data_IF_569363621767
#
_entry.id   IF_569363621767
#
_cell.length_a   1.000
_cell.length_b   1.000
_cell.length_c   1.000
_cell.angle_alpha   90.00
_cell.angle_beta   90.00
_cell.angle_gamma   90.00
#
_symmetry.space_group_name_H-M   'P 1'
#
loop_
_entity.id
_entity.type
_entity.pdbx_description
1 polymer ?
#
# COMPACT_ATOMS: atom_id res chain seq x y z
N UNK A 1 -8.50 -35.68 53.05
CA UNK A 1 -8.06 -34.03 52.43
C UNK A 1 -6.97 -34.13 51.00
N UNK A 2 -6.54 -35.64 50.21
CA UNK A 2 -6.04 -35.44 49.02
C UNK A 2 -6.43 -35.46 47.61
N UNK A 3 -8.27 -34.86 47.56
CA UNK A 3 -8.67 -35.14 46.63
C UNK A 3 -9.29 -33.20 46.20
N UNK A 4 -9.05 -32.44 47.00
CA UNK A 4 -8.82 -31.46 46.99
C UNK A 4 -7.65 -30.55 46.24
N UNK A 5 -6.30 -30.87 46.17
CA UNK A 5 -5.10 -30.42 45.11
C UNK A 5 -4.82 -30.66 44.35
N UNK A 6 -5.74 -31.95 43.92
CA UNK A 6 -5.34 -31.63 41.65
C UNK A 6 -6.46 -31.18 41.21
N UNK A 7 -7.88 -30.66 41.49
CA UNK A 7 -8.51 -29.74 40.98
C UNK A 7 -8.44 -28.35 40.80
N UNK A 8 -7.12 -27.71 42.09
CA UNK A 8 -6.27 -26.86 41.54
C UNK A 8 -5.46 -26.72 40.70
N UNK A 9 -4.66 -28.14 40.84
CA UNK A 9 -3.37 -27.49 39.57
C UNK A 9 -4.19 -27.43 38.03
N UNK A 10 -5.22 -27.98 37.90
CA UNK A 10 -5.60 -27.96 36.15
C UNK A 10 -6.04 -26.81 36.11
N UNK A 11 -6.80 -26.86 37.07
CA UNK A 11 -7.95 -24.87 36.84
C UNK A 11 -7.02 -23.31 36.73
N UNK A 12 -5.55 -23.90 37.64
CA UNK A 12 -4.51 -23.01 36.87
C UNK A 12 -3.80 -22.75 35.64
N UNK A 13 -3.61 -24.22 35.61
CA UNK A 13 -3.25 -24.57 33.81
C UNK A 13 -4.12 -24.25 32.76
N UNK A 14 -5.50 -24.12 33.08
CA UNK A 14 -6.06 -23.74 31.93
C UNK A 14 -6.58 -22.56 31.89
N UNK A 15 -6.67 -21.79 33.27
CA UNK A 15 -6.73 -19.93 33.17
C UNK A 15 -5.25 -19.33 32.90
N UNK A 16 -3.93 -20.33 33.23
CA UNK A 16 -2.72 -19.35 32.32
C UNK A 16 -2.51 -19.59 30.83
N UNK A 17 -3.37 -21.27 29.92
CA UNK A 17 -3.32 -21.26 28.86
C UNK A 17 -4.25 -20.25 28.06
N UNK A 18 -5.37 -19.92 28.64
CA UNK A 18 -6.59 -18.80 28.26
C UNK A 18 -5.89 -17.68 28.51
N UNK A 19 -5.14 -17.07 29.41
CA UNK A 19 -4.94 -15.94 29.56
C UNK A 19 -3.82 -15.64 28.41
N UNK A 20 -2.69 -16.60 28.44
CA UNK A 20 -1.74 -16.58 27.08
C UNK A 20 -2.33 -16.22 25.68
N UNK A 21 -3.68 -16.95 25.40
CA UNK A 21 -4.29 -17.08 24.34
C UNK A 21 -4.88 -15.47 24.15
N UNK A 22 -5.23 -15.19 25.67
CA UNK A 22 -6.57 -13.61 25.82
C UNK A 22 -4.92 -12.59 25.22
N UNK A 23 -3.90 -12.80 25.25
CA UNK A 23 -2.82 -12.09 25.00
C UNK A 23 -2.33 -11.90 23.84
N UNK A 24 -2.47 -13.14 22.85
CA UNK A 24 -2.57 -12.93 21.62
C UNK A 24 -3.00 -11.75 20.78
N UNK A 25 -2.69 -10.84 19.66
CA UNK A 25 -3.00 -10.01 19.04
C UNK A 25 -4.00 -10.59 17.80
N UNK A 26 -3.57 -11.88 17.37
CA UNK A 26 -4.10 -12.94 16.59
C UNK A 26 -5.20 -13.48 17.34
N UNK A 27 -6.77 -13.01 16.15
CA UNK A 27 -8.18 -13.53 16.35
C UNK A 27 -7.85 -15.48 16.11
N UNK A 28 -8.31 -15.84 17.56
CA UNK A 28 -8.38 -17.53 17.55
C UNK A 28 -9.73 -18.13 18.06
N UNK A 29 -10.23 -18.83 17.11
CA UNK A 29 -11.09 -19.56 17.37
C UNK A 29 -10.84 -21.57 17.51
N UNK A 30 -11.65 -22.48 17.99
CA UNK A 30 -11.44 -23.97 18.09
C UNK A 30 -13.30 -24.29 17.92
N UNK A 31 -13.51 -24.11 16.11
CA UNK A 31 -14.59 -25.08 15.78
C UNK A 31 -14.67 -26.37 15.77
N UNK A 32 -15.82 -27.08 15.84
CA UNK A 32 -15.74 -28.61 16.31
C UNK A 32 -16.39 -28.91 14.61
N UNK A 33 -16.77 -30.49 14.34
CA UNK A 33 -16.94 -31.01 13.32
C UNK A 33 -17.80 -30.50 12.45
N UNK A 34 -18.85 -29.80 13.14
CA UNK A 34 -20.45 -29.27 13.00
C UNK A 34 -20.25 -27.27 12.53
N UNK A 35 -18.81 -27.19 12.58
CA UNK A 35 -18.58 -25.61 12.24
C UNK A 35 -19.19 -24.93 13.87
N UNK A 36 -19.25 -25.61 14.70
CA UNK A 36 -19.90 -24.51 16.04
C UNK A 36 -18.81 -24.15 16.62
N UNK A 37 -18.59 -22.97 17.34
CA UNK A 37 -17.20 -22.18 17.84
C UNK A 37 -17.61 -22.70 19.63
N UNK A 38 -16.30 -23.58 19.71
CA UNK A 38 -16.16 -23.93 20.86
C UNK A 38 -15.16 -23.31 22.25
N UNK A 39 -14.18 -22.48 21.24
CA UNK A 39 -13.51 -21.20 22.15
C UNK A 39 -13.46 -19.85 21.00
N UNK A 40 -13.39 -19.12 21.95
CA UNK A 40 -13.03 -17.76 21.01
C UNK A 40 -11.84 -17.18 22.38
N UNK A 41 -10.65 -16.26 21.48
CA UNK A 41 -9.68 -15.66 22.44
C UNK A 41 -10.47 -13.95 22.63
N UNK A 42 -9.72 -13.13 23.51
CA UNK A 42 -9.72 -11.65 23.69
C UNK A 42 -9.94 -10.99 21.85
N UNK A 43 -9.13 -11.50 21.14
CA UNK A 43 -8.74 -10.72 19.75
C UNK A 43 -9.71 -11.12 18.71
N UNK A 44 -10.60 -12.43 19.20
CA UNK A 44 -11.91 -13.02 18.34
C UNK A 44 -12.83 -12.24 18.39
N UNK A 45 -13.46 -11.91 19.99
CA UNK A 45 -14.26 -10.99 20.37
C UNK A 45 -14.48 -9.71 19.67
N UNK A 46 -12.83 -8.87 19.72
CA UNK A 46 -12.39 -7.67 18.84
C UNK A 46 -12.65 -7.90 17.56
N UNK A 47 -12.54 -8.91 16.65
CA UNK A 47 -13.07 -9.06 15.22
C UNK A 47 -14.12 -9.23 14.70
N UNK A 48 -14.77 -9.98 15.62
CA UNK A 48 -16.19 -10.50 15.30
C UNK A 48 -16.97 -9.06 15.85
N UNK A 49 -16.53 -8.40 16.79
CA UNK A 49 -17.40 -7.14 17.57
C UNK A 49 -18.74 -8.00 18.52
N UNK A 50 -18.17 -9.05 19.06
CA UNK A 50 -19.38 -9.91 20.19
C UNK A 50 -18.47 -10.67 21.06
N UNK A 51 -19.03 -10.78 22.08
CA UNK A 51 -18.37 -11.20 23.29
C UNK A 51 -18.38 -12.72 23.18
N UNK A 52 -17.37 -13.57 23.95
CA UNK A 52 -17.60 -14.92 24.03
C UNK A 52 -18.25 -15.54 23.85
N UNK A 53 -19.24 -15.08 24.98
CA UNK A 53 -20.66 -15.69 25.35
C UNK A 53 -21.96 -16.10 24.56
N UNK A 54 -21.71 -15.42 23.42
CA UNK A 54 -22.34 -15.03 22.37
C UNK A 54 -21.67 -16.45 21.00
N UNK A 55 -20.39 -15.94 20.60
CA UNK A 55 -19.43 -16.91 20.09
C UNK A 55 -19.56 -17.92 20.75
N UNK A 56 -19.51 -19.07 21.75
CA UNK A 56 -19.13 -20.10 21.90
C UNK A 56 -20.56 -20.54 22.24
N UNK A 57 -20.32 -21.91 21.07
CA UNK A 57 -21.51 -22.56 21.31
C UNK A 57 -22.49 -22.09 19.93
N UNK A 58 -22.29 -21.01 19.31
CA UNK A 58 -23.22 -20.79 17.70
C UNK A 58 -22.44 -21.15 17.08
N UNK A 59 -23.15 -21.64 15.60
CA UNK A 59 -22.52 -21.94 14.45
C UNK A 59 -21.81 -20.65 13.75
N UNK A 60 -20.46 -21.17 13.39
CA UNK A 60 -19.07 -19.67 12.56
C UNK A 60 -20.06 -19.41 11.34
N UNK A 61 -21.70 -19.83 10.87
CA UNK A 61 -22.30 -19.48 9.86
C UNK A 61 -23.05 -18.19 10.30
N UNK A 62 -23.36 -17.90 11.53
CA UNK A 62 -23.99 -17.11 12.10
C UNK A 62 -22.74 -15.88 11.68
N UNK A 63 -21.61 -15.33 12.06
CA UNK A 63 -20.97 -14.73 12.31
C UNK A 63 -20.26 -14.28 10.50
N UNK A 64 -19.74 -15.13 10.24
CA UNK A 64 -19.47 -15.49 8.49
C UNK A 64 -20.58 -16.14 7.52
N UNK A 65 -20.56 -16.34 6.46
CA UNK A 65 -21.18 -16.40 5.43
C UNK A 65 -20.57 -17.53 5.04
N UNK A 66 -21.62 -18.53 4.46
CA UNK A 66 -21.15 -19.72 4.34
C UNK A 66 -20.29 -20.13 2.80
N UNK A 67 -20.31 -18.87 1.88
CA UNK A 67 -19.71 -18.73 0.66
C UNK A 67 -18.37 -18.11 0.79
N UNK A 68 -18.16 -18.22 2.05
CA UNK A 68 -16.68 -17.48 2.05
C UNK A 68 -15.37 -18.66 2.09
N UNK A 69 -14.55 -18.46 1.71
CA UNK A 69 -13.47 -19.49 1.43
C UNK A 69 -12.94 -20.29 2.63
N UNK A 70 -13.40 -19.34 3.73
CA UNK A 70 -13.28 -19.76 5.21
C UNK A 70 -13.75 -21.42 5.60
N UNK A 71 -15.51 -21.85 5.04
CA UNK A 71 -15.65 -22.83 5.37
C UNK A 71 -14.94 -23.85 4.19
N UNK A 72 -14.87 -23.63 2.82
CA UNK A 72 -14.24 -24.78 2.25
C UNK A 72 -13.01 -24.71 2.62
N UNK A 73 -12.33 -24.22 3.13
CA UNK A 73 -10.90 -24.58 4.27
C UNK A 73 -10.95 -25.58 5.39
N UNK A 74 -12.01 -25.01 6.16
CA UNK A 74 -12.93 -26.09 7.35
C UNK A 74 -12.89 -27.29 6.78
N UNK A 75 -13.62 -27.44 5.65
CA UNK A 75 -13.72 -28.89 4.78
C UNK A 75 -12.47 -29.64 4.18
N UNK A 76 -11.52 -28.81 4.03
CA UNK A 76 -10.06 -29.53 3.49
C UNK A 76 -9.48 -30.22 4.56
N UNK A 77 -9.16 -28.87 5.32
CA UNK A 77 -8.44 -29.54 7.06
C UNK A 77 -9.48 -31.12 7.67
N UNK A 78 -10.72 -31.06 7.88
CA UNK A 78 -11.14 -31.68 8.34
C UNK A 78 -10.65 -33.27 7.17
N UNK A 79 -11.03 -32.96 5.74
CA UNK A 79 -10.93 -34.11 5.25
C UNK A 79 -9.65 -34.92 4.57
N UNK A 80 -8.58 -33.66 5.15
CA UNK A 80 -6.94 -33.92 5.07
C UNK A 80 -6.40 -34.00 6.25
N UNK A 81 -6.71 -33.97 7.28
CA UNK A 81 -5.76 -33.94 8.65
C UNK A 81 -5.29 -32.82 8.70
N UNK A 82 -4.87 -32.11 7.44
CA UNK A 82 -3.42 -31.20 7.24
C UNK A 82 -3.77 -29.97 8.01
N UNK A 83 -2.91 -28.97 8.59
CA UNK A 83 -3.30 -27.44 8.50
C UNK A 83 -2.96 -26.71 6.99
N UNK A 84 -4.09 -26.19 7.11
CA UNK A 84 -3.97 -25.40 5.58
C UNK A 84 -4.01 -23.86 6.29
N UNK A 85 -3.29 -22.95 5.13
CA UNK A 85 -3.30 -21.66 5.24
C UNK A 85 -3.47 -20.63 4.04
N UNK A 86 -4.41 -20.18 4.23
CA UNK A 86 -4.23 -18.89 3.11
C UNK A 86 -4.44 -17.64 3.04
N UNK A 87 -3.64 -17.19 2.32
CA UNK A 87 -3.90 -15.35 2.31
C UNK A 87 -4.36 -14.60 1.96
N UNK A 88 -5.16 -13.13 2.11
CA UNK A 88 -5.96 -12.78 1.03
C UNK A 88 -7.61 -12.91 0.99
N UNK A 89 -7.99 -13.78 2.14
CA UNK A 89 -9.03 -13.79 1.88
C UNK A 89 -10.09 -12.53 2.55
N UNK A 90 -11.29 -12.61 1.71
CA UNK A 90 -11.81 -11.38 2.32
C UNK A 90 -13.41 -11.94 3.01
N UNK A 91 -13.26 -11.87 4.34
CA UNK A 91 -14.32 -11.72 5.51
C UNK A 91 -15.82 -10.86 5.46
N UNK A 92 -17.03 -11.56 5.04
CA UNK A 92 -17.53 -10.33 4.62
C UNK A 92 -18.69 -10.15 5.52
N UNK A 93 -19.33 -9.64 6.43
CA UNK A 93 -20.61 -10.12 7.16
C UNK A 93 -20.97 -8.43 7.57
N UNK A 94 -22.36 -8.55 7.57
CA UNK A 94 -22.88 -7.62 7.67
C UNK A 94 -22.93 -6.64 9.40
N UNK A 95 -21.98 -7.54 10.18
CA UNK A 95 -21.46 -6.87 11.80
C UNK A 95 -19.84 -6.70 11.68
N UNK A 96 -19.38 -7.36 10.74
CA UNK A 96 -17.69 -7.02 11.02
C UNK A 96 -17.46 -6.20 9.64
N UNK A 97 -18.24 -6.13 8.55
CA UNK A 97 -18.03 -5.02 7.66
C UNK A 97 -16.83 -5.91 6.37
N UNK A 98 -16.33 -5.21 5.39
CA UNK A 98 -15.01 -6.03 4.87
C UNK A 98 -13.92 -6.09 5.53
N UNK A 99 -13.33 -7.29 5.57
CA UNK A 99 -11.95 -7.12 6.35
C UNK A 99 -11.14 -8.25 5.63
N UNK A 100 -9.93 -7.89 5.23
CA UNK A 100 -8.80 -8.44 5.04
C UNK A 100 -7.90 -9.84 5.66
N UNK A 101 -7.98 -10.73 5.19
CA UNK A 101 -7.17 -11.76 6.44
C UNK A 101 -6.41 -12.69 6.09
N UNK A 102 -5.38 -13.08 6.54
CA UNK A 102 -4.40 -14.64 6.38
C UNK A 102 -5.86 -15.26 7.35
N UNK A 103 -5.94 -16.19 6.99
CA UNK A 103 -6.47 -17.85 7.59
C UNK A 103 -4.99 -18.99 7.67
N UNK A 104 -5.23 -19.10 8.95
CA UNK A 104 -4.61 -20.66 9.19
C UNK A 104 -5.11 -21.41 10.10
N UNK A 105 -5.70 -22.63 9.58
CA UNK A 105 -6.40 -23.74 9.89
C UNK A 105 -5.67 -25.08 10.52
N UNK A 106 -5.58 -25.13 11.56
CA UNK A 106 -4.87 -26.34 12.14
C UNK A 106 -5.78 -27.34 12.68
N UNK A 107 -6.27 -28.75 12.66
CA UNK A 107 -6.52 -30.02 12.93
C UNK A 107 -5.83 -30.02 14.83
N UNK A 108 -6.83 -29.65 15.95
CA UNK A 108 -6.05 -30.31 17.24
C UNK A 108 -5.89 -31.46 17.32
N UNK A 109 -4.24 -31.37 18.22
CA UNK A 109 -3.94 -33.25 17.96
C UNK A 109 -4.61 -33.57 18.98
N UNK A 110 -4.62 -34.65 19.04
CA UNK A 110 -5.41 -35.56 20.47
C UNK A 110 -6.86 -35.17 20.52
N UNK A 111 -7.57 -34.47 18.99
CA UNK A 111 -8.94 -34.15 19.97
C UNK A 111 -9.67 -34.83 18.25
N UNK A 112 -10.88 -35.20 18.06
CA UNK A 112 -11.91 -35.66 16.98
C UNK A 112 -12.34 -34.74 16.64
N UNK A 113 -12.14 -33.91 15.43
CA UNK A 113 -12.72 -33.05 14.28
C UNK A 113 -12.91 -31.56 15.21
N UNK A 114 -11.60 -31.30 15.82
CA UNK A 114 -11.77 -30.01 16.22
C UNK A 114 -10.51 -29.51 15.39
N UNK A 115 -10.91 -28.01 15.12
CA UNK A 115 -10.09 -26.95 14.07
C UNK A 115 -9.91 -25.77 15.19
N UNK A 116 -8.60 -25.60 14.76
CA UNK A 116 -7.90 -24.31 15.72
C UNK A 116 -8.10 -22.86 14.27
N UNK A 117 -8.73 -22.28 14.09
CA UNK A 117 -8.71 -21.42 12.81
C UNK A 117 -8.17 -19.79 13.45
N UNK A 118 -7.32 -19.65 12.79
CA UNK A 118 -6.41 -18.36 13.60
C UNK A 118 -6.56 -16.56 12.27
N UNK A 119 -7.26 -15.91 12.61
CA UNK A 119 -7.52 -14.88 11.95
C UNK A 119 -6.72 -13.62 11.79
N UNK A 120 -5.51 -13.25 11.25
CA UNK A 120 -4.85 -12.21 10.98
C UNK A 120 -5.46 -11.08 9.99
N UNK A 121 -6.02 -10.08 10.77
CA UNK A 121 -6.27 -8.97 9.70
C UNK A 121 -4.85 -8.33 9.45
N UNK A 122 -5.37 -8.59 7.71
CA UNK A 122 -4.23 -7.85 6.76
C UNK A 122 -4.38 -6.77 6.38
N UNK A 123 -3.81 -5.73 7.23
CA UNK A 123 -3.53 -4.04 6.34
C UNK A 123 -3.18 -4.43 5.25
N UNK A 124 -3.83 -3.95 3.72
CA UNK A 124 -3.32 -4.00 2.53
C UNK A 124 -2.03 -3.83 1.70
N UNK A 125 -1.46 -3.13 2.90
CA UNK A 125 0.04 -3.10 3.14
C UNK A 125 0.94 -4.51 2.67
N UNK A 126 0.37 -5.96 3.39
CA UNK A 126 0.68 -7.00 3.82
C UNK A 126 0.89 -7.88 2.12
N UNK A 127 0.55 -7.13 0.82
CA UNK A 127 0.18 -7.90 -0.40
C UNK A 127 1.46 -7.36 -0.94
N UNK A 128 2.69 -7.11 -0.33
CA UNK A 128 4.36 -6.88 -0.71
C UNK A 128 4.48 -7.91 -1.39
N UNK A 129 3.90 -9.24 -0.92
CA UNK A 129 4.53 -10.52 -1.59
C UNK A 129 4.13 -9.78 -3.34
N UNK A 130 3.17 -9.42 -3.69
CA UNK A 130 2.93 -9.23 -5.39
C UNK A 130 3.96 -7.37 -5.86
N UNK A 131 4.59 -6.99 -5.31
CA UNK A 131 5.70 -6.14 -4.93
C UNK A 131 6.61 -7.13 -5.76
N UNK A 132 7.25 -8.68 -5.39
CA UNK A 132 8.22 -8.55 -6.01
C UNK A 132 7.99 -9.17 -7.60
N UNK A 133 6.57 -9.28 -7.99
CA UNK A 133 6.70 -9.20 -9.66
C UNK A 133 6.80 -8.24 -9.89
N UNK A 134 6.28 -6.75 -9.85
CA UNK A 134 6.34 -5.36 -10.13
C UNK A 134 7.91 -5.39 -10.19
N UNK A 135 8.86 -6.33 -9.87
CA UNK A 135 10.02 -5.73 -9.98
C UNK A 135 10.79 -6.55 -11.68
N UNK A 136 10.31 -7.49 -11.66
CA UNK A 136 10.72 -7.88 -13.18
C UNK A 136 10.12 -7.02 -14.21
N UNK A 137 9.13 -6.60 -14.26
CA UNK A 137 8.57 -5.55 -15.64
C UNK A 137 9.73 -4.42 -15.19
N UNK A 138 9.59 -3.41 -13.92
CA UNK A 138 10.29 -2.22 -13.93
C UNK A 138 11.86 -2.25 -14.17
N UNK A 139 12.45 -3.58 -13.85
CA UNK A 139 14.20 -3.64 -14.27
C UNK A 139 14.13 -3.76 -15.70
N UNK A 140 13.05 -5.33 -16.41
CA UNK A 140 13.62 -4.88 -17.63
C UNK A 140 13.49 -3.84 -18.39
N UNK A 141 12.53 -2.69 -18.21
CA UNK A 141 12.33 -1.51 -18.62
C UNK A 141 13.40 -0.43 -18.50
N UNK A 142 13.40 -0.46 -17.12
CA UNK A 142 14.46 0.35 -16.68
C UNK A 142 16.24 0.00 -17.70
N UNK A 143 16.60 -1.15 -17.58
CA UNK A 143 17.57 -1.56 -18.51
C UNK A 143 17.41 -0.95 -19.91
N UNK A 144 16.53 -1.51 -20.26
CA UNK A 144 15.79 -0.90 -21.86
C UNK A 144 16.29 0.55 -22.45
N UNK A 145 15.95 1.00 -21.03
CA UNK A 145 15.38 2.82 -20.76
C UNK A 145 16.68 3.24 -20.46
N UNK A 146 17.78 3.21 -20.19
CA UNK A 146 18.92 3.73 -20.03
C UNK A 146 20.17 3.02 -21.17
N UNK A 147 19.73 2.19 -21.90
CA UNK A 147 20.47 1.57 -22.84
C UNK A 147 20.25 2.76 -24.24
N UNK A 148 18.99 2.85 -24.19
CA UNK A 148 18.08 3.70 -25.77
C UNK A 148 17.50 5.06 -25.77
N UNK A 149 17.77 5.71 -24.68
CA UNK A 149 16.71 6.97 -24.06
C UNK A 149 18.22 8.04 -24.44
N UNK A 150 19.29 7.79 -24.74
CA UNK A 150 20.49 8.67 -25.81
C UNK A 150 19.98 8.55 -27.19
N UNK A 151 20.15 7.19 -27.44
CA UNK A 151 20.04 6.44 -29.02
C UNK A 151 18.74 7.19 -29.47
N UNK A 152 17.63 6.58 -28.62
CA UNK A 152 16.31 7.76 -29.13
C UNK A 152 15.85 9.00 -29.77
N UNK A 153 16.42 9.95 -28.33
CA UNK A 153 16.42 11.47 -28.19
C UNK A 153 17.34 12.28 -29.43
N UNK A 154 18.13 11.14 -29.78
CA UNK A 154 19.17 11.86 -31.26
C UNK A 154 18.42 12.05 -32.47
N UNK A 155 18.03 10.72 -33.11
CA UNK A 155 16.74 10.92 -33.99
C UNK A 155 15.35 11.69 -33.76
N UNK A 156 15.04 11.78 -32.78
CA UNK A 156 13.47 12.58 -32.52
C UNK A 156 14.06 14.02 -32.21
N UNK A 157 15.44 14.32 -32.05
CA UNK A 157 15.96 15.62 -32.35
C UNK A 157 16.06 16.27 -33.52
N UNK A 158 16.24 15.43 -34.58
CA UNK A 158 16.99 15.60 -35.82
C UNK A 158 15.29 15.69 -36.57
N UNK A 159 14.00 15.09 -36.30
CA UNK A 159 13.15 14.89 -36.78
C UNK A 159 12.47 16.95 -36.61
N UNK A 160 12.70 16.90 -35.42
CA UNK A 160 11.69 18.11 -35.25
C UNK A 160 12.30 19.11 -35.98
N UNK A 161 14.15 19.12 -36.03
CA UNK A 161 14.50 20.23 -36.35
C UNK A 161 14.73 19.96 -37.83
N UNK A 162 14.21 19.10 -38.93
CA UNK A 162 13.71 19.01 -39.86
C UNK A 162 12.09 19.74 -40.08
N UNK A 163 11.48 19.47 -39.29
CA UNK A 163 9.91 19.99 -39.17
C UNK A 163 9.86 21.07 -39.36
N UNK A 164 10.68 21.48 -38.38
CA UNK A 164 10.90 23.47 -37.77
C UNK A 164 11.51 23.93 -39.00
N UNK A 165 12.54 23.40 -40.00
CA UNK A 165 12.86 23.71 -41.31
C UNK A 165 11.93 24.02 -42.43
N UNK A 166 11.16 22.95 -42.12
CA UNK A 166 9.93 22.68 -43.36
C UNK A 166 9.25 23.55 -43.06
N UNK A 167 8.56 23.60 -41.74
CA UNK A 167 7.63 25.04 -41.62
C UNK A 167 7.92 26.18 -41.90
N UNK A 168 8.94 26.89 -42.09
CA UNK A 168 9.76 27.87 -42.67
C UNK A 168 9.21 27.88 -44.09
N UNK A 169 9.72 26.61 -44.66
CA UNK A 169 9.13 26.87 -46.32
C UNK A 169 7.88 26.16 -46.92
N UNK A 170 6.80 25.53 -46.09
CA UNK A 170 5.82 25.24 -46.44
C UNK A 170 4.30 26.35 -46.65
N UNK A 171 3.42 26.80 -47.03
CA UNK A 171 2.29 27.48 -47.03
C UNK A 171 2.02 27.10 -45.79
N UNK A 172 1.07 28.19 -45.51
CA UNK A 172 0.22 27.98 -44.19
C UNK A 172 -1.01 26.83 -43.67
N UNK A 173 -1.35 26.15 -44.64
CA UNK A 173 -2.66 25.33 -45.06
C UNK A 173 -1.42 23.80 -44.77
N UNK A 174 -0.08 24.20 -44.33
CA UNK A 174 0.82 22.89 -44.24
C UNK A 174 1.50 22.92 -42.90
N UNK A 175 1.40 24.38 -42.38
CA UNK A 175 1.52 24.44 -41.24
C UNK A 175 1.32 23.44 -39.90
N UNK A 176 0.03 23.22 -40.05
CA UNK A 176 -0.67 22.63 -38.94
C UNK A 176 -0.02 20.62 -38.86
N UNK A 177 0.50 20.44 -40.13
CA UNK A 177 1.06 18.95 -39.88
C UNK A 177 2.61 19.41 -39.49
N UNK A 178 3.56 20.33 -39.79
CA UNK A 178 4.69 20.62 -39.21
C UNK A 178 4.34 20.60 -37.45
N UNK A 179 3.88 21.45 -37.27
CA UNK A 179 2.93 21.56 -35.57
C UNK A 179 2.90 20.24 -34.93
N UNK A 180 2.22 19.69 -35.71
CA UNK A 180 1.76 18.03 -34.92
C UNK A 180 3.00 17.08 -34.96
N UNK A 181 3.99 17.25 -36.31
CA UNK A 181 5.12 16.87 -36.30
C UNK A 181 6.18 16.96 -34.95
N UNK A 182 6.19 18.39 -34.69
CA UNK A 182 6.55 18.30 -33.17
C UNK A 182 5.90 18.43 -31.95
N UNK A 183 5.21 18.66 -32.09
CA UNK A 183 4.18 18.14 -30.86
C UNK A 183 4.37 16.28 -30.25
N UNK A 184 4.17 15.72 -31.96
CA UNK A 184 4.38 14.23 -31.41
C UNK A 184 6.12 13.64 -30.94
N UNK A 185 6.78 14.62 -31.64
CA UNK A 185 8.50 14.62 -31.07
C UNK A 185 8.80 14.93 -30.12
N UNK A 186 8.08 15.62 -29.48
CA UNK A 186 8.33 16.40 -28.02
C UNK A 186 7.19 15.74 -26.71
N UNK A 187 6.43 14.86 -27.10
CA UNK A 187 5.59 13.95 -26.49
C UNK A 187 6.03 12.45 -26.58
N UNK A 188 7.13 11.70 -27.41
CA UNK A 188 8.01 11.02 -27.62
C UNK A 188 9.19 11.11 -26.68
N UNK A 189 9.75 12.47 -26.86
CA UNK A 189 11.02 12.65 -25.64
C UNK A 189 10.87 12.95 -24.39
N UNK A 190 9.33 13.47 -23.87
CA UNK A 190 8.85 13.35 -22.61
C UNK A 190 8.40 11.57 -22.23
N UNK A 191 8.35 10.96 -23.18
CA UNK A 191 8.07 9.38 -22.98
C UNK A 191 9.44 8.56 -22.68
N UNK A 192 10.30 8.94 -23.47
CA UNK A 192 11.38 8.96 -22.91
C UNK A 192 12.16 9.13 -21.87
N UNK A 193 11.98 10.33 -21.49
CA UNK A 193 12.61 11.08 -19.90
C UNK A 193 12.00 10.59 -18.89
N UNK A 194 10.52 10.39 -18.99
CA UNK A 194 9.72 9.16 -18.10
C UNK A 194 10.27 8.19 -17.74
N UNK A 195 10.69 6.64 -18.93
CA UNK A 195 11.24 5.84 -18.60
C UNK A 195 12.87 5.85 -18.18
N UNK A 196 13.85 7.14 -18.78
CA UNK A 196 15.21 7.35 -17.91
C UNK A 196 14.73 7.27 -16.67
N UNK A 197 13.99 8.27 -16.24
CA UNK A 197 13.61 8.15 -14.21
C UNK A 197 13.36 7.03 -13.84
N UNK A 198 13.40 5.74 -14.92
CA UNK A 198 12.86 4.12 -13.85
C UNK A 198 14.59 3.85 -14.10
N UNK A 199 15.74 4.36 -14.95
CA UNK A 199 16.52 3.46 -14.72
C UNK A 199 17.82 4.50 -13.90
N UNK A 200 17.65 5.89 -13.52
CA UNK A 200 18.51 6.51 -12.42
C UNK A 200 18.21 5.67 -11.03
N UNK A 201 19.47 4.99 -11.16
CA UNK A 201 19.68 4.40 -9.37
C UNK A 201 20.85 5.08 -8.96
N UNK A 202 21.02 6.81 -8.90
CA UNK A 202 22.06 7.32 -8.43
C UNK A 202 21.65 7.25 -7.22
N UNK A 203 22.40 7.52 -5.90
CA UNK A 203 21.74 7.77 -4.44
C UNK A 203 21.01 8.99 -4.50
N UNK A 204 19.78 8.55 -3.78
CA UNK A 204 19.23 9.96 -3.82
C UNK A 204 19.77 10.65 -2.41
N UNK A 205 19.97 11.71 -2.62
CA UNK A 205 20.34 12.86 -1.70
C UNK A 205 18.73 13.35 -0.25
N UNK A 206 18.87 12.49 0.47
CA UNK A 206 18.06 12.44 1.77
C UNK A 206 18.44 13.60 2.68
N UNK A 207 17.13 14.51 2.99
CA UNK A 207 17.26 15.08 3.60
C UNK A 207 15.89 15.21 4.90
N UNK A 208 16.05 16.16 5.73
CA UNK A 208 15.20 16.84 7.10
C UNK A 208 13.60 17.31 6.01
N UNK A 209 12.49 16.56 5.56
CA UNK A 209 11.58 17.00 5.05
C UNK A 209 10.41 17.96 5.45
N UNK A 210 9.91 18.69 5.41
CA UNK A 210 8.45 18.99 6.16
C UNK A 210 7.79 18.49 4.96
N UNK A 211 6.75 17.62 5.10
CA UNK A 211 5.79 17.39 4.15
C UNK A 211 4.52 17.60 3.84
N UNK A 212 4.29 18.83 4.71
CA UNK A 212 3.02 19.72 4.45
C UNK A 212 3.50 20.91 3.18
N UNK A 213 4.57 21.49 3.55
CA UNK A 213 5.09 22.02 2.44
C UNK A 213 5.68 21.30 1.32
N UNK A 214 5.66 20.07 1.02
CA UNK A 214 5.98 20.04 -0.02
C UNK A 214 4.10 19.35 -0.70
N UNK A 215 3.41 19.10 -0.03
CA UNK A 215 1.70 18.70 -0.29
C UNK A 215 1.06 20.40 -0.65
N UNK A 216 1.97 21.29 0.30
CA UNK A 216 1.04 22.38 -0.14
C UNK A 216 1.91 23.41 -1.48
N UNK A 217 3.07 22.96 -2.20
CA UNK A 217 3.50 22.95 -3.26
C UNK A 217 2.77 22.41 -4.30
N UNK A 218 2.55 20.98 -4.06
CA UNK A 218 1.74 20.02 -5.48
C UNK A 218 0.11 20.52 -5.34
N UNK A 219 -0.75 20.97 -4.44
CA UNK A 219 -1.41 21.81 -3.91
C UNK A 219 -1.65 23.23 -5.01
N UNK A 220 -0.81 24.17 -4.89
CA UNK A 220 -0.77 25.25 -5.38
C UNK A 220 -0.64 25.19 -7.23
N UNK A 221 0.45 24.27 -7.74
CA UNK A 221 0.85 23.87 -8.67
C UNK A 221 -0.82 22.93 -9.89
N UNK A 222 -1.54 22.23 -8.92
CA UNK A 222 -2.44 21.66 -9.33
C UNK A 222 -3.14 22.84 -9.21
N UNK A 223 -3.88 23.32 -8.84
CA UNK A 223 -4.85 23.93 -8.51
C UNK A 223 -4.31 25.21 -10.14
N UNK A 224 -3.58 25.63 -9.84
CA UNK A 224 -3.22 26.30 -11.32
C UNK A 224 -2.92 26.12 -12.81
N UNK A 225 -2.67 24.54 -12.45
CA UNK A 225 -2.53 23.56 -13.86
C UNK A 225 -3.94 22.74 -14.04
N UNK A 226 -3.70 21.42 -13.99
CA UNK A 226 -4.70 20.58 -14.57
C UNK A 226 -5.78 20.34 -13.43
N UNK A 227 -5.80 20.95 -12.28
CA UNK A 227 -6.35 20.83 -11.10
C UNK A 227 -8.01 22.02 -10.91
N UNK A 228 -7.53 22.76 -11.78
CA UNK A 228 -8.64 24.20 -11.97
C UNK A 228 -9.99 24.31 -11.43
N UNK A 229 -10.67 22.67 -12.14
CA UNK A 229 -12.40 22.52 -11.68
C UNK A 229 -12.72 21.66 -10.17
N UNK A 230 -11.25 21.45 -9.53
CA UNK A 230 -11.90 20.37 -8.46
C UNK A 230 -11.41 21.18 -7.43
N UNK A 231 -11.51 20.62 -6.28
CA UNK A 231 -12.10 21.26 -5.12
C UNK A 231 -10.88 20.34 -4.25
N UNK A 232 -9.91 21.33 -3.41
CA UNK A 232 -9.04 20.56 -2.84
C UNK A 232 -9.82 20.96 -1.15
N UNK A 233 -9.53 19.62 -0.71
CA UNK A 233 -9.60 19.42 0.81
C UNK A 233 -8.22 19.07 2.06
N UNK A 234 -8.20 19.62 2.61
CA UNK A 234 -6.82 19.40 4.02
C UNK A 234 -7.27 19.37 5.16
N UNK A 235 -6.54 17.82 5.58
CA UNK A 235 -6.81 16.96 6.69
C UNK A 235 -5.33 16.98 7.12
N UNK A 236 -4.78 18.08 7.69
CA UNK A 236 -3.56 17.93 7.80
C UNK A 236 -3.33 17.72 9.41
N UNK A 237 -2.63 16.39 10.44
CA UNK A 237 -1.89 16.06 11.46
C UNK A 237 -0.84 17.38 11.59
N UNK A 238 -0.79 18.06 12.44
CA UNK A 238 0.40 19.57 12.49
C UNK A 238 1.22 18.58 13.32
N UNK A 239 1.16 17.62 14.40
CA UNK A 239 2.28 17.62 14.62
C UNK A 239 3.41 16.33 14.37
N UNK A 240 3.29 16.03 12.96
CA UNK A 240 4.16 15.05 12.16
C UNK A 240 5.61 15.86 12.02
N UNK A 241 6.56 14.72 12.66
CA UNK A 241 7.87 15.22 12.34
C UNK A 241 8.00 15.05 11.53
N UNK A 242 9.62 15.54 10.81
CA UNK A 242 10.43 15.35 9.30
C UNK A 242 10.19 14.38 8.60
N UNK A 243 10.30 14.12 7.43
CA UNK A 243 10.60 13.06 6.72
C UNK A 243 11.65 13.00 6.14
N UNK A 244 12.46 11.78 5.82
CA UNK A 244 13.60 11.64 5.23
C UNK A 244 13.59 11.47 4.09
N UNK A 245 13.72 12.31 3.03
CA UNK A 245 13.95 11.74 1.71
C UNK A 245 14.45 13.45 0.84
N UNK A 246 13.80 13.11 -0.51
CA UNK A 246 14.47 13.93 -1.54
C UNK A 246 12.82 14.94 -1.57
N UNK A 247 13.06 15.92 -1.20
CA UNK A 247 11.84 17.16 -1.62
C UNK A 247 11.22 17.02 -2.74
N UNK A 248 12.07 16.85 -4.16
CA UNK A 248 11.53 17.12 -5.76
C UNK A 248 10.90 15.78 -6.02
N UNK A 249 11.38 14.86 -5.86
CA UNK A 249 11.26 13.20 -5.94
C UNK A 249 9.67 13.19 -5.08
N UNK A 250 9.54 14.32 -3.91
CA UNK A 250 8.39 13.75 -3.37
C UNK A 250 7.52 14.53 -3.71
N UNK A 251 8.11 16.20 -4.04
CA UNK A 251 6.69 16.56 -5.20
C UNK A 251 6.82 16.23 -6.44
N UNK A 252 7.37 15.33 -7.39
CA UNK A 252 7.10 14.39 -8.37
C UNK A 252 6.17 13.14 -7.76
N UNK A 253 5.90 12.55 -6.28
CA UNK A 253 5.38 11.54 -6.81
C UNK A 253 4.17 12.06 -6.51
N UNK A 254 3.60 13.35 -5.39
CA UNK A 254 2.35 13.69 -5.05
C UNK A 254 1.51 14.38 -6.48
N UNK A 255 2.04 15.08 -7.15
CA UNK A 255 1.98 15.57 -8.41
C UNK A 255 1.34 14.44 -9.26
N UNK A 256 1.78 13.17 -9.27
CA UNK A 256 1.59 12.09 -10.03
C UNK A 256 0.30 11.69 -9.49
N UNK A 257 0.03 11.44 -7.88
CA UNK A 257 -0.97 10.83 -7.36
C UNK A 257 -2.03 12.22 -7.31
N UNK A 258 -2.41 13.19 -7.49
CA UNK A 258 -3.06 14.41 -7.55
C UNK A 258 -3.38 14.29 -8.93
N UNK A 259 -2.50 13.99 -9.77
CA UNK A 259 -3.04 14.39 -11.37
C UNK A 259 -3.72 13.04 -11.84
N UNK A 260 -3.50 11.79 -11.64
CA UNK A 260 -4.01 10.91 -11.34
C UNK A 260 -6.06 10.49 -11.00
N UNK A 261 -6.03 11.47 -9.84
CA UNK A 261 -6.72 11.70 -9.00
C UNK A 261 -8.32 12.91 -10.07
N UNK A 262 -7.06 13.94 -10.15
CA UNK A 262 -8.15 15.14 -11.59
C UNK A 262 -8.46 14.27 -12.83
N UNK A 263 -7.71 13.12 -13.10
CA UNK A 263 -7.91 12.26 -14.48
C UNK A 263 -9.18 11.48 -14.29
N UNK A 264 -9.55 11.14 -13.06
CA UNK A 264 -10.67 10.53 -13.39
C UNK A 264 -11.91 11.13 -13.69
N UNK A 265 -13.24 10.43 -14.57
CA UNK A 265 -14.00 10.97 -15.03
C UNK A 265 -15.16 10.98 -13.66
N UNK A 266 -15.59 11.56 -13.37
CA UNK A 266 -16.60 11.88 -12.14
C UNK A 266 -17.55 13.95 -12.82
N UNK A 267 -18.78 13.75 -12.29
CA UNK A 267 -19.88 14.90 -12.26
C UNK A 267 -19.26 16.12 -11.61
N UNK A 268 -19.60 17.22 -11.75
CA UNK A 268 -19.53 18.55 -11.23
C UNK A 268 -18.90 18.30 -9.39
N UNK A 269 -18.71 17.58 -8.98
CA UNK A 269 -18.64 17.80 -7.44
C UNK A 269 -17.28 16.96 -7.20
N UNK A 270 -16.69 17.68 -8.20
CA UNK A 270 -15.24 16.59 -7.90
C UNK A 270 -14.54 17.39 -6.70
N UNK A 271 -13.94 16.28 -5.89
CA UNK A 271 -13.19 16.53 -4.86
C UNK A 271 -11.34 15.65 -4.33
N UNK A 272 -10.51 16.52 -4.45
CA UNK A 272 -9.47 15.87 -3.60
C UNK A 272 -9.08 15.99 -2.06
N UNK A 273 -9.28 15.11 -1.48
CA UNK A 273 -8.54 15.48 -0.12
C UNK A 273 -7.05 15.07 -0.11
N UNK A 274 -6.31 15.93 0.49
CA UNK A 274 -5.19 15.88 1.08
C UNK A 274 -5.05 15.15 2.71
N UNK A 275 -3.76 14.49 3.06
CA UNK A 275 -4.22 14.19 4.55
C UNK A 275 -3.22 13.72 4.70
N UNK A 276 -2.90 13.97 6.32
CA UNK A 276 -1.56 13.38 6.72
C UNK A 276 -1.91 12.72 7.88
N UNK A 277 -1.16 12.00 8.68
CA UNK A 277 -1.66 11.22 10.24
C UNK A 277 -0.51 10.40 10.71
N UNK A 278 0.08 9.75 11.72
CA UNK A 278 1.16 9.63 12.62
C UNK A 278 0.25 7.73 12.82
N UNK A 279 1.17 6.62 12.72
CA UNK A 279 0.69 6.25 12.78
C UNK A 279 1.56 5.04 13.89
N UNK A 280 1.39 5.02 15.00
CA UNK A 280 2.03 4.04 15.99
C UNK A 280 2.44 2.38 15.88
N UNK A 281 3.44 1.84 15.62
CA UNK A 281 3.69 0.32 15.69
C UNK A 281 3.22 0.08 14.02
N UNK A 282 3.04 0.80 13.14
CA UNK A 282 3.12 0.58 11.54
C UNK A 282 4.61 0.21 11.26
N UNK A 283 4.99 -1.38 11.03
CA UNK A 283 6.07 -2.04 10.98
C UNK A 283 5.66 -2.88 9.76
N UNK A 284 6.08 -2.62 8.51
CA UNK A 284 6.29 -2.74 7.15
C UNK A 284 7.31 -3.60 6.63
N UNK A 285 7.68 -4.59 5.82
CA UNK A 285 8.42 -5.47 5.53
C UNK A 285 9.12 -4.41 4.04
N UNK A 286 10.13 -3.55 4.23
CA UNK A 286 10.52 -3.06 2.77
C UNK A 286 11.32 -3.82 1.97
N UNK A 287 11.00 -3.82 0.64
CA UNK A 287 11.91 -4.60 -0.12
C UNK A 287 13.23 -4.24 0.25
N UNK A 288 14.17 -5.15 0.64
CA UNK A 288 15.85 -4.60 0.30
C UNK A 288 16.15 -4.54 1.74
N UNK A 289 15.17 -4.44 2.91
CA UNK A 289 15.90 -4.79 3.96
C UNK A 289 15.29 -5.66 5.12
N UNK A 290 16.10 -6.21 5.56
CA UNK A 290 16.04 -7.64 6.06
C UNK A 290 15.21 -7.89 7.29
N UNK A 291 14.93 -6.21 7.94
CA UNK A 291 13.91 -6.14 9.38
C UNK A 291 13.39 -5.76 8.52
N UNK A 292 11.73 -5.51 9.23
CA UNK A 292 10.40 -4.50 9.52
C UNK A 292 10.62 -3.23 9.39
N UNK A 293 10.18 -2.17 8.69
CA UNK A 293 11.04 -0.83 8.97
C UNK A 293 9.66 -0.16 9.78
N UNK A 294 9.50 0.68 10.57
CA UNK A 294 8.82 1.53 11.01
C UNK A 294 8.76 2.70 10.20
N UNK A 295 7.59 2.72 9.34
CA UNK A 295 6.85 3.72 8.86
C UNK A 295 6.12 4.70 9.08
N UNK A 296 5.64 5.35 10.42
CA UNK A 296 5.06 5.78 10.97
C UNK A 296 3.98 7.31 10.40
N UNK A 297 4.80 7.65 9.31
CA UNK A 297 4.14 8.78 8.43
C UNK A 297 3.28 7.69 7.29
N UNK A 298 1.98 8.84 7.50
CA UNK A 298 1.21 8.52 6.05
C UNK A 298 0.49 9.52 5.70
N UNK A 299 0.67 9.86 4.26
CA UNK A 299 -0.08 11.06 3.63
C UNK A 299 -0.51 9.77 2.23
N UNK A 300 -2.23 10.80 2.66
CA UNK A 300 -2.83 9.86 1.71
C UNK A 300 -3.52 11.45 0.92
N UNK A 301 -3.55 10.37 -0.59
CA UNK A 301 -4.50 11.38 -1.52
C UNK A 301 -6.20 10.73 -1.91
N UNK A 302 -6.84 11.44 -1.62
CA UNK A 302 -8.40 10.64 -1.32
C UNK A 302 -8.96 11.23 -2.95
N UNK A 303 -9.15 10.75 -3.89
CA UNK A 303 -10.59 11.29 -5.01
C UNK A 303 -12.36 10.38 -4.63
N UNK A 304 -13.07 11.34 -5.47
CA UNK A 304 -14.48 10.89 -5.17
C UNK A 304 -14.56 10.26 -6.70
N UNK A 305 -14.10 9.69 -7.68
CA UNK A 305 -13.75 9.47 -9.14
C UNK A 305 -14.54 7.87 -9.03
N UNK A 306 -14.93 7.57 -9.91
CA UNK A 306 -15.27 5.89 -10.12
C UNK A 306 -14.68 4.91 -9.91
N UNK A 307 -13.30 5.13 -8.96
CA UNK A 307 -12.93 3.79 -8.61
C UNK A 307 -11.62 3.63 -9.77
N UNK A 308 -10.92 2.21 -9.33
CA UNK A 308 -10.30 1.13 -10.00
C UNK A 308 -10.77 0.16 -10.52
N UNK A 309 -10.81 -0.09 -12.01
CA UNK A 309 -11.48 -1.54 -12.34
C UNK A 309 -10.87 -2.65 -11.49
N UNK A 310 -11.04 -4.13 -11.26
CA UNK A 310 -11.14 -5.24 -10.88
C UNK A 310 -9.42 -5.49 -11.71
N UNK A 311 -9.88 -5.17 -12.98
CA UNK A 311 -9.07 -6.24 -14.21
C UNK A 311 -7.46 -5.58 -13.97
N UNK A 312 -7.57 -3.89 -13.34
CA UNK A 312 -6.10 -3.71 -13.65
C UNK A 312 -6.26 -3.41 -11.69
N UNK A 313 -6.58 -3.33 -10.92
CA UNK A 313 -6.32 -3.06 -9.22
C UNK A 313 -5.08 -4.25 -9.05
N UNK A 314 -4.90 -5.23 -9.28
CA UNK A 314 -3.52 -6.07 -8.92
C UNK A 314 -2.18 -5.54 -9.52
N UNK A 315 -2.63 -5.05 -10.49
CA UNK A 315 -1.37 -4.38 -11.32
C UNK A 315 -1.04 -2.49 -11.78
N UNK A 316 -1.93 -2.25 -10.20
CA UNK A 316 -1.88 -0.64 -10.91
C UNK A 316 -0.78 0.00 -10.87
N UNK A 317 0.29 -0.44 -9.99
CA UNK A 317 1.89 0.13 -9.89
C UNK A 317 2.81 -0.57 -10.90
N UNK A 318 2.25 -1.61 -12.19
CA UNK A 318 3.12 -2.37 -12.73
C UNK A 318 3.51 -1.27 -14.08
N UNK A 319 4.35 -1.15 -15.06
CA UNK A 319 4.72 -0.23 -15.90
C UNK A 319 4.24 -0.71 -17.10
N UNK A 320 3.16 0.26 -17.60
CA UNK A 320 2.59 0.25 -19.07
C UNK A 320 1.10 0.29 -18.90
N UNK A 321 0.45 -0.47 -17.71
CA UNK A 321 -0.39 -0.93 -16.99
C UNK A 321 -1.22 0.46 -17.16
N UNK A 322 -2.53 0.64 -17.95
CA UNK A 322 -3.30 1.35 -17.87
C UNK A 322 -4.71 0.89 -18.39
N UNK A 323 -6.06 1.99 -18.11
CA UNK A 323 -7.09 2.27 -18.57
C UNK A 323 -7.45 3.03 -19.07
N UNK A 324 -6.44 4.37 -19.29
CA UNK A 324 -6.50 5.98 -19.78
C UNK A 324 -6.26 5.85 -21.12
N UNK A 325 -6.53 6.25 -22.46
CA UNK A 325 -6.32 5.57 -23.82
C UNK A 325 -5.59 6.66 -24.18
N UNK A 326 -5.00 8.32 -23.53
CA UNK A 326 -3.72 8.17 -23.67
C UNK A 326 -3.05 8.29 -22.30
N UNK A 327 -3.36 7.31 -21.63
CA UNK A 327 -2.15 7.26 -20.54
C UNK A 327 -0.83 6.75 -20.80
N UNK A 328 0.13 6.75 -20.39
CA UNK A 328 1.46 5.89 -20.74
C UNK A 328 2.05 4.68 -19.48
N UNK A 329 0.93 4.90 -18.56
CA UNK A 329 0.86 3.39 -17.75
C UNK A 329 2.34 3.88 -17.16
N UNK A 330 2.61 5.04 -16.72
CA UNK A 330 4.12 5.10 -16.04
C UNK A 330 4.30 5.77 -14.91
N UNK A 331 3.06 6.16 -14.66
CA UNK A 331 3.28 7.32 -13.92
C UNK A 331 3.13 6.76 -12.26
N UNK A 332 2.12 5.53 -12.02
CA UNK A 332 2.06 4.82 -10.91
C UNK A 332 3.32 4.12 -10.59
N UNK A 333 3.35 3.44 -11.67
CA UNK A 333 4.83 2.73 -11.37
C UNK A 333 6.27 3.97 -10.96
N UNK A 334 6.32 4.81 -11.17
CA UNK A 334 7.08 5.78 -10.89
C UNK A 334 7.15 5.91 -9.28
N UNK A 335 5.92 6.50 -9.12
CA UNK A 335 5.66 6.48 -7.40
C UNK A 335 5.83 5.68 -6.57
N UNK A 336 5.47 4.18 -7.21
CA UNK A 336 6.29 2.99 -6.44
C UNK A 336 7.92 2.72 -6.35
N UNK A 337 8.88 2.91 -7.38
CA UNK A 337 9.32 3.40 -7.77
C UNK A 337 10.11 4.34 -6.73
N UNK A 338 9.92 5.49 -6.70
CA UNK A 338 10.19 6.17 -5.70
C UNK A 338 10.36 6.33 -4.35
N UNK A 339 9.38 6.02 -3.76
CA UNK A 339 8.23 5.91 -2.69
C UNK A 339 9.38 4.73 -1.76
N UNK A 340 9.81 3.38 -2.95
CA UNK A 340 10.80 2.30 -2.46
C UNK A 340 11.81 2.69 -2.42
N UNK A 341 12.72 3.71 -2.96
CA UNK A 341 13.74 4.03 -3.09
C UNK A 341 14.37 4.98 -1.83
N UNK A 342 13.04 5.36 -1.25
CA UNK A 342 12.53 5.66 -0.18
C UNK A 342 12.79 5.14 0.91
N UNK A 343 12.91 4.20 0.90
CA UNK A 343 12.40 2.90 2.07
C UNK A 343 11.14 3.10 2.62
N UNK A 344 9.91 3.82 2.06
CA UNK A 344 8.74 3.94 2.19
C UNK A 344 8.05 2.80 1.77
N UNK A 345 6.58 2.63 1.37
CA UNK A 345 5.62 1.94 1.20
C UNK A 345 4.49 2.59 0.06
N UNK A 346 4.17 2.19 -0.57
CA UNK A 346 2.65 2.64 -0.99
C UNK A 346 1.38 1.95 -0.91
N UNK A 347 0.47 2.22 -0.86
CA UNK A 347 -1.14 1.21 -1.00
C UNK A 347 -1.86 2.38 -1.71
N UNK A 348 -3.33 1.41 -1.91
CA UNK A 348 -4.52 2.11 -2.03
C UNK A 348 -5.69 1.58 -1.87
N UNK A 349 -6.71 2.12 -1.57
CA UNK A 349 -8.06 1.70 -1.40
C UNK A 349 -8.95 2.33 -2.92
N UNK A 350 -9.58 1.50 -2.89
CA UNK A 350 -10.65 1.38 -4.09
C UNK A 350 -12.38 1.02 -4.04
N UNK A 351 -13.22 2.13 -3.86
CA UNK A 351 -14.28 1.76 -3.83
C UNK A 351 -15.08 2.87 -4.88
N UNK A 352 -15.95 2.24 -5.89
CA UNK A 352 -17.06 3.67 -6.32
C UNK A 352 -17.31 5.13 -5.92
N UNK A 353 -16.48 5.84 -5.79
CA UNK A 353 -17.10 7.14 -5.37
C UNK A 353 -16.16 7.30 -4.24
N UNK A 354 -15.18 6.28 -3.91
CA UNK A 354 -14.08 6.43 -3.36
C UNK A 354 -12.53 5.87 -3.42
N UNK A 355 -11.47 6.65 -4.11
CA UNK A 355 -10.03 6.14 -3.81
C UNK A 355 -8.78 7.00 -3.34
N UNK A 356 -8.67 5.91 -2.46
CA UNK A 356 -7.21 7.00 -1.45
C UNK A 356 -5.80 5.90 -1.92
N UNK A 357 -5.17 6.57 -2.34
CA UNK A 357 -3.81 6.33 -1.67
C UNK A 357 -3.13 6.75 -0.73
N UNK A 358 -2.32 5.66 -0.29
CA UNK A 358 -1.33 6.02 1.05
C UNK A 358 -0.18 5.62 0.81
N UNK A 359 0.76 6.80 1.55
CA UNK A 359 2.04 6.70 0.80
C UNK A 359 2.24 6.69 2.69
N UNK A 360 3.20 6.06 2.78
CA UNK A 360 4.19 5.27 4.56
C UNK A 360 5.11 5.86 4.03
N UNK A 361 6.03 6.49 4.92
CA UNK A 361 7.43 6.89 4.80
C UNK A 361 8.49 6.91 6.38
N UNK A 362 9.77 6.74 5.87
CA UNK A 362 10.09 6.81 7.75
C UNK A 362 10.33 7.99 7.73
N UNK A 363 10.52 8.13 8.91
CA UNK A 363 10.90 9.19 9.60
C UNK A 363 12.42 9.88 9.86
N UNK A 364 12.80 11.25 9.46
CA UNK A 364 14.23 11.36 9.76
C UNK A 364 14.37 11.10 11.16
N UNK A 365 15.63 10.34 11.22
CA UNK A 365 16.20 9.88 12.56
C UNK A 365 17.41 11.11 13.07
N UNK A 366 16.78 11.63 14.03
CA UNK A 366 17.56 12.87 14.22
C UNK A 366 19.01 12.13 15.09
N UNK A 367 20.04 12.17 14.02
CA UNK A 367 21.42 11.74 14.76
C UNK A 367 21.72 12.34 15.82
N UNK A 368 20.94 11.99 17.28
CA UNK A 368 21.43 12.15 18.54
C UNK A 368 22.85 11.53 18.69
N UNK A 369 24.01 11.66 18.45
CA UNK A 369 25.06 11.03 18.52
C UNK A 369 25.08 11.46 20.04
N UNK A 370 25.25 10.48 21.40
CA UNK A 370 25.37 10.50 22.64
C UNK A 370 26.29 11.74 22.83
N UNK A 371 26.27 13.02 23.69
CA UNK A 371 26.98 13.56 24.04
C UNK A 371 28.53 12.92 24.53
N UNK A 372 29.81 13.31 23.35
CA UNK A 372 31.25 12.68 23.96
C UNK A 372 31.09 13.35 25.53
N UNK A 373 31.02 12.69 26.70
CA UNK A 373 31.65 13.27 27.79
C UNK A 373 33.19 12.84 27.69
N UNK A 374 33.51 13.83 27.29
CA UNK A 374 34.96 14.41 27.49
C UNK A 374 35.50 14.16 29.18
N UNK A 375 35.79 13.23 29.62
CA UNK A 375 36.56 12.75 30.95
C UNK A 375 37.50 14.34 31.21
N UNK A 376 36.91 15.12 31.82
CA UNK A 376 38.30 16.65 32.24
C UNK A 376 39.11 15.73 33.21
N UNK A 377 40.70 16.10 32.09
CA UNK A 377 41.55 15.65 32.87
C UNK A 377 42.09 16.53 34.68
N UNK A 378 41.31 16.36 35.43
CA UNK A 378 41.83 16.14 36.89
C UNK A 378 43.28 16.16 36.66
N UNK A 379 43.89 17.56 36.97
CA UNK A 379 45.16 17.58 37.65
C UNK A 379 45.05 17.81 39.09
N UNK A 380 46.21 16.45 39.25
CA UNK A 380 46.95 16.35 40.73
C UNK A 380 48.52 15.94 40.25
#
# INVERSE_FOLDING_TARGET
>A
MALQSLRRTSGVSEQFSSTILDSLSEAVLVVDADSHIRYANLSAEQFFGVGRARLVGHPLSEFVPEDTPLFSLLEQVTATGGAVAENGVTLASPRIGNRFCALRLSPVVDSDGLVVVSLTEQTIARNIDRQMSHRSAARSVSALAAMLAHEVKNPLSGIRGAAQLLEQSVPDSERELTNLICEETDRIVALVDRMEAFADGRPIERGPINIHQVLNHVRRLSQNGFGKNVRFVETYDPSLPEVHGDRDQLIQVFLNLVKNACEVPGDSDREIELSTAFKHGLRLAVPGQQAKVNLPLVVSVRDNGRGVSDEIRGHLFDAFVTNKPTGTGLGLALVAKIINDHGGAIEFDSEPGRTTFRVMLPLQISSSAPPSFTAGSAAS
#
